data_IF_586908469180
#
_entry.id   IF_586908469180
#
_cell.length_a   1.000
_cell.length_b   1.000
_cell.length_c   1.000
_cell.angle_alpha   90.00
_cell.angle_beta   90.00
_cell.angle_gamma   90.00
#
_symmetry.space_group_name_H-M   'P 1'
#
loop_
_entity.id
_entity.type
_entity.pdbx_description
1 polymer ?
#
# COMPACT_ATOMS: atom_id res chain seq x y z
N UNK A 1 5.63 -20.49 -27.64
CA UNK A 1 6.11 -19.83 -27.14
C UNK A 1 6.07 -20.32 -25.77
N UNK A 2 7.01 -20.71 -25.08
CA UNK A 2 7.38 -21.70 -23.85
C UNK A 2 8.51 -20.97 -23.28
N UNK A 3 8.16 -20.11 -22.43
CA UNK A 3 9.07 -19.60 -21.55
C UNK A 3 9.02 -18.45 -20.28
N UNK A 4 8.89 -19.53 -19.40
CA UNK A 4 8.25 -18.52 -18.16
C UNK A 4 10.26 -18.67 -17.37
N UNK A 5 10.67 -17.61 -18.48
CA UNK A 5 12.26 -17.50 -18.03
C UNK A 5 11.96 -16.58 -16.34
N UNK A 6 11.03 -16.13 -15.62
CA UNK A 6 11.16 -15.81 -14.57
C UNK A 6 11.74 -16.33 -13.85
N UNK A 7 11.49 -17.60 -13.69
CA UNK A 7 11.86 -18.81 -12.55
C UNK A 7 13.34 -19.62 -12.72
N UNK A 8 13.69 -18.76 -14.02
CA UNK A 8 15.21 -19.70 -14.27
C UNK A 8 16.15 -18.49 -14.35
N UNK A 9 16.82 -18.68 -13.28
CA UNK A 9 17.87 -17.30 -12.58
C UNK A 9 19.37 -18.78 -12.52
N UNK A 10 19.99 -17.79 -12.88
CA UNK A 10 21.60 -19.01 -13.04
C UNK A 10 22.09 -18.99 -11.80
N UNK A 11 21.88 -20.18 -11.06
CA UNK A 11 22.85 -20.71 -9.91
C UNK A 11 21.47 -20.79 -8.93
N UNK A 12 20.48 -20.19 -9.13
CA UNK A 12 19.12 -20.26 -8.05
C UNK A 12 18.27 -21.34 -8.71
N UNK A 13 18.02 -22.39 -7.71
CA UNK A 13 16.70 -23.51 -8.37
C UNK A 13 15.29 -23.19 -8.32
N UNK A 14 15.32 -23.05 -9.48
CA UNK A 14 13.36 -22.62 -9.26
C UNK A 14 12.47 -23.22 -8.20
N UNK A 15 12.69 -24.45 -7.60
CA UNK A 15 12.28 -24.28 -6.13
C UNK A 15 12.65 -23.31 -4.52
N UNK A 16 13.82 -23.25 -4.95
CA UNK A 16 13.71 -22.22 -3.65
C UNK A 16 13.31 -20.79 -4.13
N UNK A 17 13.28 -20.36 -5.42
CA UNK A 17 12.36 -19.11 -5.98
C UNK A 17 10.66 -19.38 -5.50
N UNK A 18 10.36 -20.55 -5.56
CA UNK A 18 8.88 -21.00 -5.17
C UNK A 18 8.76 -20.43 -3.99
N UNK A 19 9.53 -21.40 -2.87
CA UNK A 19 9.82 -21.66 -1.62
C UNK A 19 9.63 -20.20 -0.82
N UNK A 20 10.35 -18.95 -1.53
CA UNK A 20 10.72 -17.80 -1.07
C UNK A 20 9.41 -17.25 -1.00
N UNK A 21 8.50 -17.28 -2.40
CA UNK A 21 7.53 -16.63 -2.67
C UNK A 21 6.53 -17.00 -1.22
N UNK A 22 6.20 -18.22 -1.15
CA UNK A 22 5.29 -19.19 -0.47
C UNK A 22 5.22 -18.41 0.97
N UNK A 23 6.76 -18.48 1.37
CA UNK A 23 7.39 -17.86 2.74
C UNK A 23 6.21 -16.78 2.87
N UNK A 24 6.66 -15.68 1.76
CA UNK A 24 6.60 -14.20 2.20
C UNK A 24 4.40 -14.03 2.11
N UNK A 25 3.98 -15.15 1.21
CA UNK A 25 2.50 -15.46 1.30
C UNK A 25 1.96 -15.66 2.84
N UNK A 26 2.88 -16.80 3.67
CA UNK A 26 2.29 -17.38 4.50
C UNK A 26 2.86 -16.23 5.48
N UNK A 27 3.78 -15.50 5.78
CA UNK A 27 4.33 -14.22 6.60
C UNK A 27 3.10 -13.43 6.49
N UNK A 28 2.88 -12.71 5.55
CA UNK A 28 1.99 -11.76 5.30
C UNK A 28 0.27 -12.14 5.75
N UNK A 29 0.06 -13.54 5.43
CA UNK A 29 -1.41 -13.95 5.88
C UNK A 29 -1.32 -14.41 7.20
N UNK A 30 -0.13 -14.42 8.09
CA UNK A 30 0.02 -14.87 9.85
C UNK A 30 -0.01 -13.22 10.22
N UNK A 31 0.33 -12.27 9.36
CA UNK A 31 0.69 -10.85 10.06
C UNK A 31 -0.81 -10.25 9.70
N UNK A 32 -1.56 -10.62 8.94
CA UNK A 32 -2.79 -10.24 8.91
C UNK A 32 -3.64 -10.99 9.76
N UNK A 33 -3.52 -11.94 10.07
CA UNK A 33 -4.50 -12.91 11.19
C UNK A 33 -4.44 -13.02 12.57
N UNK A 34 -2.87 -12.19 12.65
CA UNK A 34 -2.27 -12.07 14.09
C UNK A 34 -3.10 -10.52 14.29
N UNK A 35 -3.31 -9.03 13.32
CA UNK A 35 -4.03 -8.32 13.93
C UNK A 35 -5.13 -8.28 13.57
N UNK A 36 -5.89 -9.04 12.89
CA UNK A 36 -7.28 -8.68 12.42
C UNK A 36 -7.74 -9.39 13.66
N UNK A 37 -7.35 -10.53 14.20
CA UNK A 37 -7.71 -11.52 15.59
C UNK A 37 -7.59 -11.34 17.00
N UNK A 38 -6.28 -11.14 16.77
CA UNK A 38 -5.66 -10.56 18.46
C UNK A 38 -5.39 -9.38 18.74
N UNK A 39 -5.52 -8.51 17.79
CA UNK A 39 -5.08 -7.10 18.18
C UNK A 39 -6.62 -6.58 18.33
N UNK A 40 -6.94 -6.09 19.47
CA UNK A 40 -8.32 -5.32 19.45
C UNK A 40 -8.42 -3.64 18.78
N UNK A 41 -7.23 -3.06 18.95
CA UNK A 41 -7.67 -1.89 17.83
C UNK A 41 -7.08 -1.88 16.70
N UNK A 42 -7.55 -1.97 16.12
CA UNK A 42 -7.40 -1.67 14.15
C UNK A 42 -6.80 -0.66 14.02
N UNK A 43 -6.95 0.57 14.94
CA UNK A 43 -6.30 1.85 14.32
C UNK A 43 -4.77 2.14 14.69
N UNK A 44 -4.61 1.30 15.98
CA UNK A 44 -2.99 1.17 16.20
C UNK A 44 -2.14 -0.13 15.43
N UNK A 45 -2.62 -0.47 14.90
CA UNK A 45 -2.30 -1.37 13.98
C UNK A 45 -1.26 -1.08 12.52
N UNK A 46 -0.11 -1.42 12.89
CA UNK A 46 0.90 -0.95 11.80
C UNK A 46 0.31 -1.11 10.52
N UNK A 47 0.00 -2.38 10.70
CA UNK A 47 -0.36 -3.54 9.05
C UNK A 47 -1.31 -2.69 8.15
N UNK A 48 -2.44 -1.73 8.75
CA UNK A 48 -3.53 -0.89 8.48
C UNK A 48 -3.35 0.50 8.69
N UNK A 49 -2.59 1.22 9.58
CA UNK A 49 -2.59 2.89 9.19
C UNK A 49 -2.54 3.32 8.18
N UNK A 50 -1.50 2.90 7.06
CA UNK A 50 -1.67 3.64 5.90
C UNK A 50 -3.12 3.06 5.14
N UNK A 51 -3.54 2.03 4.89
CA UNK A 51 -4.04 1.40 4.10
C UNK A 51 -5.51 2.27 4.84
N UNK A 52 -5.96 2.33 5.92
CA UNK A 52 -7.08 2.94 6.21
C UNK A 52 -7.11 4.51 5.90
N UNK A 53 -5.98 5.26 5.98
CA UNK A 53 -6.50 6.54 5.06
C UNK A 53 -6.24 6.66 3.76
N UNK A 54 -5.92 5.70 3.32
CA UNK A 54 -5.90 5.41 1.97
C UNK A 54 -7.23 5.30 1.13
N UNK A 55 -8.04 4.77 1.98
CA UNK A 55 -9.89 4.27 1.91
C UNK A 55 -10.37 6.27 1.74
N UNK A 56 -9.41 7.09 2.61
CA UNK A 56 -10.36 8.92 1.83
C UNK A 56 -9.90 8.59 0.55
N UNK A 57 -8.75 8.72 0.09
CA UNK A 57 -8.11 9.27 -0.85
C UNK A 57 -9.45 8.09 -2.52
N UNK A 58 -9.15 6.74 -1.91
CA UNK A 58 -9.99 5.95 -2.88
C UNK A 58 -11.58 6.51 -2.86
N UNK A 59 -12.58 7.23 -1.77
CA UNK A 59 -13.77 7.62 -1.53
C UNK A 59 -13.75 9.24 -2.49
N UNK A 60 -12.70 9.66 -2.43
CA UNK A 60 -12.07 11.21 -3.60
C UNK A 60 -11.98 10.75 -4.78
N UNK A 61 -11.76 9.23 -5.32
CA UNK A 61 -11.73 9.49 -6.74
C UNK A 61 -13.04 9.05 -7.03
N UNK A 62 -14.06 8.69 -6.49
CA UNK A 62 -15.29 8.63 -6.93
C UNK A 62 -16.68 10.14 -6.47
N UNK A 63 -15.63 10.82 -5.86
CA UNK A 63 -16.81 11.92 -5.28
C UNK A 63 -16.43 13.17 -6.01
N UNK A 64 -14.80 13.20 -5.92
CA UNK A 64 -14.11 14.35 -6.62
C UNK A 64 -12.87 14.02 -7.26
N UNK A 65 -12.80 13.18 -8.41
CA UNK A 65 -11.81 12.83 -9.42
C UNK A 65 -10.44 13.41 -9.50
N UNK A 66 -10.90 14.71 -10.31
CA UNK A 66 -9.80 16.18 -10.17
C UNK A 66 -9.32 16.03 -9.22
N UNK A 67 -9.34 15.96 -8.12
CA UNK A 67 -8.90 16.37 -7.00
C UNK A 67 -7.90 15.36 -6.01
N UNK A 68 -8.68 13.45 -6.50
CA UNK A 68 -7.80 12.63 -6.17
C UNK A 68 -6.77 12.73 -7.04
N UNK A 69 -6.36 13.08 -8.66
CA UNK A 69 -5.38 13.06 -9.60
C UNK A 69 -4.26 14.38 -8.82
N UNK A 70 -4.72 15.72 -8.28
CA UNK A 70 -4.09 16.65 -7.89
C UNK A 70 -3.78 16.27 -6.46
N UNK A 71 -4.13 15.52 -5.17
CA UNK A 71 -3.26 14.54 -4.50
C UNK A 71 -2.06 13.64 -4.75
N UNK A 72 -2.70 12.88 -5.80
CA UNK A 72 -1.84 11.79 -6.07
C UNK A 72 -0.36 12.51 -6.44
N UNK A 73 -0.83 12.94 -7.79
CA UNK A 73 0.23 14.08 -8.14
C UNK A 73 1.44 15.28 -7.51
N UNK A 74 0.90 15.61 -6.70
CA UNK A 74 1.55 16.52 -5.24
C UNK A 74 1.27 18.00 -6.03
N UNK A 75 -0.18 17.99 -6.83
CA UNK A 75 -0.67 19.40 -7.28
C UNK A 75 -1.60 20.13 -6.33
N UNK A 76 -1.89 19.53 -4.89
CA UNK A 76 -2.44 19.99 -4.07
C UNK A 76 -2.32 21.14 -3.18
N UNK A 77 -1.59 22.13 -4.08
CA UNK A 77 -1.10 23.51 -4.13
C UNK A 77 -1.97 24.29 -3.01
N UNK A 78 -3.19 24.56 -2.77
CA UNK A 78 -3.89 24.85 -1.94
C UNK A 78 -4.48 23.84 -0.36
N UNK A 79 -3.03 24.14 0.13
CA UNK A 79 -2.98 22.99 1.58
C UNK A 79 -4.20 23.87 2.35
N UNK A 80 -5.00 24.18 2.57
CA UNK A 80 -5.90 25.03 3.61
C UNK A 80 -7.05 24.30 2.74
N UNK A 81 -7.34 24.12 1.46
CA UNK A 81 -8.47 23.49 0.86
C UNK A 81 -8.32 21.65 1.19
N UNK A 82 -7.08 21.39 0.78
CA UNK A 82 -7.21 19.90 0.59
C UNK A 82 -7.07 19.48 2.24
N UNK A 83 -6.15 20.29 3.25
CA UNK A 83 -6.14 19.78 4.62
C UNK A 83 -7.63 19.64 5.36
N UNK A 84 -8.93 20.45 4.85
CA UNK A 84 -10.27 20.77 5.94
C UNK A 84 -11.11 19.52 4.70
N UNK A 85 -11.06 19.81 3.24
CA UNK A 85 -11.72 18.44 2.59
C UNK A 85 -11.34 16.60 2.60
N UNK A 86 -10.29 16.45 2.96
CA UNK A 86 -9.13 15.22 3.07
C UNK A 86 -8.39 14.78 4.16
N UNK A 87 -7.32 15.41 4.30
CA UNK A 87 -5.94 15.08 4.83
C UNK A 87 -6.69 15.09 6.73
N UNK A 88 -7.83 16.19 7.21
CA UNK A 88 -7.86 16.06 8.42
C UNK A 88 -8.62 14.54 9.21
N UNK A 89 -8.96 14.00 8.32
CA UNK A 89 -9.88 12.37 8.24
C UNK A 89 -8.49 11.45 8.36
N UNK A 90 -7.14 12.05 7.80
CA UNK A 90 -6.65 10.65 7.97
C UNK A 90 -5.15 10.97 8.73
N UNK A 91 -4.94 10.25 9.38
CA UNK A 91 -4.14 10.26 10.95
C UNK A 91 -2.94 10.39 11.06
N UNK A 92 -2.36 9.66 9.43
CA UNK A 92 -1.22 9.41 9.47
C UNK A 92 -0.55 10.42 7.89
N UNK A 93 -1.48 10.64 7.68
CA UNK A 93 -1.03 11.82 6.11
C UNK A 93 0.04 12.53 6.47
N UNK A 94 0.15 13.25 7.79
CA UNK A 94 1.35 14.23 8.22
C UNK A 94 1.58 13.78 9.43
N UNK A 95 2.70 12.83 9.62
CA UNK A 95 3.51 12.21 11.06
C UNK A 95 4.22 13.73 11.09
N UNK A 96 4.30 14.15 12.61
CA UNK A 96 4.36 15.74 12.86
C UNK A 96 6.11 15.54 12.86
N UNK A 97 7.03 14.74 12.05
CA UNK A 97 8.21 15.49 11.65
C UNK A 97 8.00 16.05 10.47
N UNK A 98 9.07 17.33 10.51
CA UNK A 98 9.12 18.27 10.08
C UNK A 98 10.17 17.82 8.82
N UNK A 99 10.26 17.08 8.37
CA UNK A 99 10.99 16.69 6.94
C UNK A 99 9.85 16.19 5.99
N UNK A 100 9.41 17.27 4.76
CA UNK A 100 8.42 17.73 3.91
C UNK A 100 8.64 17.48 2.75
N UNK A 101 9.92 16.81 2.18
CA UNK A 101 9.82 16.16 0.92
C UNK A 101 10.06 14.99 0.39
N UNK A 102 9.45 14.68 0.94
CA UNK A 102 8.98 13.01 0.67
C UNK A 102 8.57 12.08 2.18
N UNK A 103 7.53 12.52 2.31
CA UNK A 103 6.85 12.06 3.69
C UNK A 103 6.30 10.61 3.37
N UNK A 104 7.38 9.59 3.75
CA UNK A 104 6.95 7.94 3.44
C UNK A 104 6.17 7.60 3.46
N UNK A 105 5.11 7.87 4.36
CA UNK A 105 3.49 8.01 5.00
C UNK A 105 2.55 7.63 3.99
N UNK A 106 2.66 9.51 3.21
CA UNK A 106 1.69 9.79 2.09
C UNK A 106 2.42 9.01 0.86
N UNK A 107 3.39 9.01 0.38
CA UNK A 107 3.58 7.56 -0.92
C UNK A 107 3.14 6.26 -0.60
N UNK A 108 3.11 5.81 0.60
CA UNK A 108 2.50 4.61 1.10
C UNK A 108 0.77 4.74 0.98
N UNK A 109 0.04 5.72 1.35
CA UNK A 109 -0.90 6.03 1.57
C UNK A 109 -1.48 6.27 0.02
N UNK A 110 -1.06 6.88 -0.40
CA UNK A 110 -1.12 7.18 -2.20
C UNK A 110 -1.02 6.04 -2.92
N UNK A 111 -0.25 5.12 -2.83
CA UNK A 111 -0.01 3.76 -3.37
C UNK A 111 -0.94 2.86 -3.49
N UNK A 112 -1.87 2.84 -2.09
CA UNK A 112 -3.12 2.02 -1.70
C UNK A 112 -3.79 2.32 -2.25
N UNK A 113 -4.16 3.72 -2.14
CA UNK A 113 -5.12 4.41 -3.25
C UNK A 113 -5.38 4.20 -4.29
N UNK A 114 -4.22 3.89 -4.66
CA UNK A 114 -4.47 3.34 -5.97
C UNK A 114 -4.82 2.01 -6.57
N UNK A 115 -3.84 1.42 -5.41
CA UNK A 115 -4.32 -0.31 -5.21
C UNK A 115 -5.51 -0.65 -4.91
N UNK A 116 -6.55 0.31 -4.28
CA UNK A 116 -7.88 0.33 -4.07
C UNK A 116 -8.70 0.35 -4.70
N UNK A 117 -8.45 1.46 -5.86
CA UNK A 117 -9.68 1.69 -6.68
C UNK A 117 -9.72 0.09 -7.43
N UNK A 118 -8.45 -0.63 -7.75
CA UNK A 118 -8.16 -1.98 -8.66
C UNK A 118 -8.43 -2.79 -7.99
N UNK A 119 -8.53 -3.21 -6.59
CA UNK A 119 -8.54 -4.22 -5.66
C UNK A 119 -9.78 -3.88 -4.85
N UNK A 120 -10.90 -2.94 -5.43
CA UNK A 120 -12.21 -2.67 -4.67
C UNK A 120 -12.09 -2.77 -3.51
N UNK A 121 -11.13 -1.88 -2.93
CA UNK A 121 -10.97 -1.65 -0.74
C UNK A 121 -10.93 -3.07 -0.48
N UNK A 122 -10.29 -3.94 -1.21
CA UNK A 122 -9.59 -5.29 -0.69
C UNK A 122 -8.01 -5.29 0.03
N UNK A 123 -8.00 -4.96 1.42
CA UNK A 123 -6.64 -5.00 2.01
C UNK A 123 -5.92 -6.34 1.38
N UNK A 124 -6.32 -7.19 1.86
CA UNK A 124 -5.91 -8.65 0.85
C UNK A 124 -5.24 -8.36 -0.47
N UNK A 125 -5.54 -7.75 -1.19
CA UNK A 125 -5.36 -7.38 -2.94
C UNK A 125 -3.75 -6.27 -2.50
N UNK A 126 -4.26 -5.27 -1.75
CA UNK A 126 -3.23 -4.60 -1.62
C UNK A 126 -1.72 -5.22 -1.17
N UNK A 127 -2.01 -6.08 -0.45
CA UNK A 127 -1.28 -7.06 0.86
C UNK A 127 -0.15 -8.11 -0.36
N UNK A 128 -1.45 -8.57 -1.11
CA UNK A 128 -0.52 -9.54 -2.28
C UNK A 128 -0.10 -8.71 -3.20
N UNK A 129 -0.14 -7.26 -3.30
CA UNK A 129 0.41 -6.84 -4.46
C UNK A 129 1.56 -6.09 -3.93
N UNK A 130 1.92 -5.81 -2.56
CA UNK A 130 3.11 -5.40 -2.21
C UNK A 130 4.02 -6.45 -1.95
N UNK A 131 3.67 -7.81 -1.31
CA UNK A 131 4.20 -9.41 -1.35
C UNK A 131 4.74 -9.21 -3.26
N UNK A 132 3.65 -8.98 -3.62
CA UNK A 132 4.94 -9.44 -4.72
C UNK A 132 5.77 -8.76 -5.78
N UNK A 133 5.33 -7.36 -5.39
CA UNK A 133 6.36 -6.10 -5.84
C UNK A 133 7.70 -6.30 -4.64
N UNK A 134 7.82 -6.70 -3.78
CA UNK A 134 8.71 -6.76 -2.83
C UNK A 134 9.76 -8.09 -3.41
N UNK A 135 8.87 -8.76 -3.78
CA UNK A 135 9.66 -10.08 -4.30
C UNK A 135 9.80 -10.35 -5.57
N UNK A 136 9.66 -9.28 -6.37
CA UNK A 136 10.23 -8.78 -8.09
C UNK A 136 11.63 -8.04 -7.34
N UNK A 137 11.67 -7.35 -6.76
CA UNK A 137 13.10 -6.25 -6.16
C UNK A 137 13.62 -7.21 -5.62
N UNK A 138 13.39 -8.39 -5.60
CA UNK A 138 15.00 -9.22 -5.50
C UNK A 138 15.84 -9.88 -6.73
N UNK A 139 15.10 -9.87 -7.38
CA UNK A 139 15.87 -10.21 -8.73
C UNK A 139 15.94 -9.11 -10.30
N UNK A 140 15.60 -7.94 -9.44
CA UNK A 140 16.08 -6.55 -10.73
C UNK A 140 17.22 -5.96 -9.84
#
# INVERSE_FOLDING_TARGET
MNKNSFFNIKGINKFEIITALFIHLIAGAALYFIYTKYYSERYTADIFKYYDDSLVLYDTFFSNPLDFFRIILGLDFDKQYFLNNYFIEMNHWDTSYKNSLMNGSRMVIKINAILNIIGLKSYIFNMLTFIFISFLGKFL
#
